data_IF_762798707428
#
_entry.id   IF_762798707428
#
_cell.length_a   1.000
_cell.length_b   1.000
_cell.length_c   1.000
_cell.angle_alpha   90.00
_cell.angle_beta   90.00
_cell.angle_gamma   90.00
#
_symmetry.space_group_name_H-M   'P 1'
#
loop_
_entity.id
_entity.type
_entity.pdbx_description
1 polymer ?
#
# COMPACT_ATOMS: atom_id res chain seq x y z
N UNK A 1 -6.98 3.73 -34.18
CA UNK A 1 -7.29 3.96 -32.52
C UNK A 1 -7.10 2.67 -31.62
N UNK A 2 -7.58 1.56 -32.36
CA UNK A 2 -7.46 0.05 -31.58
C UNK A 2 -6.16 -0.22 -31.15
N UNK A 3 -4.96 -0.04 -32.03
CA UNK A 3 -3.60 -0.20 -31.10
C UNK A 3 -2.98 0.35 -30.16
N UNK A 4 -3.49 2.34 -30.44
CA UNK A 4 -2.86 2.97 -29.46
C UNK A 4 -3.57 2.42 -27.93
N UNK A 5 -4.79 1.99 -27.79
CA UNK A 5 -5.32 1.90 -26.59
C UNK A 5 -4.54 0.58 -26.23
N UNK A 6 -4.38 -0.35 -27.09
CA UNK A 6 -3.49 -1.50 -26.45
C UNK A 6 -2.06 -1.40 -25.89
N UNK A 7 -1.49 -0.79 -26.38
CA UNK A 7 -0.26 -0.04 -26.35
C UNK A 7 -0.12 0.73 -24.46
N UNK A 8 -1.27 1.81 -24.43
CA UNK A 8 -1.50 2.30 -23.22
C UNK A 8 -1.89 1.37 -21.92
N UNK A 9 -2.63 -0.11 -22.08
CA UNK A 9 -3.16 -1.17 -21.06
C UNK A 9 -1.65 -1.82 -20.55
N UNK A 10 -0.53 -1.59 -21.85
CA UNK A 10 0.86 -2.68 -21.16
C UNK A 10 1.57 -1.75 -20.69
N UNK A 11 1.81 -0.38 -20.82
CA UNK A 11 2.12 0.61 -19.97
C UNK A 11 2.01 0.29 -18.68
N UNK A 12 0.54 0.41 -18.43
CA UNK A 12 -0.06 0.35 -16.80
C UNK A 12 0.20 -0.72 -16.23
N UNK A 13 0.51 -1.61 -16.87
CA UNK A 13 0.79 -3.14 -16.17
C UNK A 13 2.10 -3.09 -16.24
N UNK A 14 3.13 -2.69 -16.91
CA UNK A 14 4.60 -2.81 -16.74
C UNK A 14 4.64 -1.85 -15.77
N UNK A 15 3.83 -0.71 -15.09
CA UNK A 15 4.32 0.35 -15.01
C UNK A 15 4.05 -0.37 -13.18
N UNK A 16 2.78 -0.83 -13.44
CA UNK A 16 2.66 -1.53 -11.64
C UNK A 16 3.55 -2.63 -11.49
N UNK A 17 3.71 -3.45 -12.48
CA UNK A 17 5.24 -4.66 -11.58
C UNK A 17 6.18 -3.46 -11.11
N UNK A 18 6.75 -2.76 -11.87
CA UNK A 18 7.81 -2.06 -11.37
C UNK A 18 7.50 -1.09 -9.64
N UNK A 19 6.16 -0.59 -9.53
CA UNK A 19 5.79 -0.45 -8.70
C UNK A 19 5.97 -1.53 -7.56
N UNK A 20 5.22 -2.54 -8.09
CA UNK A 20 5.61 -3.61 -6.98
C UNK A 20 6.76 -4.01 -6.55
N UNK A 21 7.51 -4.21 -7.31
CA UNK A 21 9.05 -4.68 -7.14
C UNK A 21 10.12 -3.35 -5.92
N UNK A 22 9.38 -1.96 -6.63
CA UNK A 22 9.79 -1.12 -5.62
C UNK A 22 9.50 -1.02 -4.14
N UNK A 23 8.40 -1.37 -4.42
CA UNK A 23 6.98 -1.40 -2.76
C UNK A 23 8.05 -3.00 -2.25
N UNK A 24 8.26 -3.41 -2.51
CA UNK A 24 8.99 -4.79 -1.67
C UNK A 24 10.22 -4.33 -1.49
N UNK A 25 11.36 -3.95 -2.32
CA UNK A 25 12.40 -3.75 -1.72
C UNK A 25 12.21 -2.38 -0.99
N UNK A 26 11.31 -1.78 -0.89
CA UNK A 26 11.42 -0.47 0.10
C UNK A 26 10.55 -1.44 1.73
N UNK A 27 10.10 -2.54 1.67
CA UNK A 27 9.65 -2.81 2.48
C UNK A 27 10.64 -3.83 2.96
N UNK A 28 11.40 -4.61 2.47
CA UNK A 28 13.08 -5.29 3.50
C UNK A 28 13.64 -4.21 3.59
N UNK A 29 13.96 -2.91 3.26
CA UNK A 29 14.81 -1.89 3.99
C UNK A 29 14.19 -1.07 5.13
N UNK A 30 13.21 -1.00 4.58
CA UNK A 30 12.76 0.08 6.10
C UNK A 30 11.74 -0.83 7.10
N UNK A 31 11.13 -1.80 6.99
CA UNK A 31 10.40 -2.65 7.46
C UNK A 31 11.46 -3.77 8.42
N UNK A 32 11.78 -4.62 7.40
CA UNK A 32 12.56 -6.09 7.66
C UNK A 32 13.80 -5.27 8.12
N UNK A 33 14.72 -4.58 7.67
CA UNK A 33 16.06 -4.05 8.02
C UNK A 33 15.87 -3.23 9.16
N UNK A 34 15.12 -2.50 9.41
CA UNK A 34 14.80 -1.40 10.13
C UNK A 34 15.52 -0.03 9.45
N UNK A 35 15.93 -0.30 8.59
CA UNK A 35 17.30 1.19 8.08
C UNK A 35 15.77 2.51 8.06
N UNK A 36 15.75 3.34 9.09
CA UNK A 36 15.01 4.81 9.18
C UNK A 36 15.56 5.71 8.62
N UNK A 37 15.78 6.56 7.37
CA UNK A 37 16.48 7.41 6.88
C UNK A 37 15.86 9.15 7.56
N UNK A 38 16.91 9.72 8.16
CA UNK A 38 16.26 10.73 8.84
C UNK A 38 15.35 11.45 8.20
N UNK A 39 16.06 11.84 6.60
CA UNK A 39 14.83 12.86 5.53
C UNK A 39 13.57 12.14 5.36
N UNK A 40 13.02 11.19 5.88
CA UNK A 40 11.89 10.37 6.28
C UNK A 40 11.48 10.26 7.28
N UNK A 41 11.82 10.82 8.56
CA UNK A 41 11.44 11.33 9.90
C UNK A 41 10.35 12.37 9.80
N UNK A 42 9.19 12.54 9.25
CA UNK A 42 9.05 13.42 9.81
C UNK A 42 7.93 13.09 10.95
N UNK A 43 7.54 14.39 11.50
CA UNK A 43 6.45 14.71 12.74
C UNK A 43 5.56 14.63 12.14
N UNK A 44 4.77 13.56 12.96
CA UNK A 44 3.28 13.71 12.85
C UNK A 44 2.56 13.76 13.57
N UNK A 45 1.02 14.41 13.61
CA UNK A 45 0.33 14.78 14.84
C UNK A 45 -0.74 13.61 14.87
N UNK A 46 -0.06 12.60 16.64
CA UNK A 46 -0.77 11.59 17.00
C UNK A 46 -1.14 11.83 18.19
N UNK A 47 -2.36 10.89 18.26
CA UNK A 47 -3.09 11.08 19.56
C UNK A 47 -2.93 9.33 20.12
N UNK A 48 -1.72 9.84 21.47
CA UNK A 48 -1.64 8.81 22.17
C UNK A 48 -1.84 8.49 23.26
N UNK A 49 -2.14 7.33 23.36
CA UNK A 49 -2.58 7.27 24.92
C UNK A 49 -1.66 6.25 25.63
N UNK A 50 -1.33 6.48 26.52
CA UNK A 50 -0.55 5.97 28.05
C UNK A 50 -1.63 4.60 28.49
N UNK A 51 -1.11 3.85 29.14
CA UNK A 51 -2.07 3.11 29.94
C UNK A 51 -1.93 3.41 31.41
N UNK A 52 -1.33 4.50 31.54
CA UNK A 52 -0.98 4.61 32.96
C UNK A 52 -1.52 6.13 33.35
N UNK A 53 -1.08 7.23 31.93
CA UNK A 53 -1.54 8.50 31.78
C UNK A 53 -2.46 8.88 30.87
N UNK A 54 -2.91 10.23 30.96
CA UNK A 54 -3.99 11.04 30.42
C UNK A 54 -3.88 11.35 28.63
N UNK A 55 -4.30 10.84 27.86
CA UNK A 55 -4.50 11.38 26.56
C UNK A 55 -4.47 12.80 26.29
N UNK A 56 -2.63 12.63 25.57
CA UNK A 56 -1.88 13.57 25.01
C UNK A 56 -1.97 14.00 24.01
N UNK A 57 -2.43 15.11 23.43
CA UNK A 57 -2.10 15.26 21.62
C UNK A 57 -0.10 15.51 21.71
N UNK A 58 -0.07 14.64 21.23
CA UNK A 58 1.94 15.19 20.61
C UNK A 58 2.23 14.86 19.72
N UNK A 59 3.40 15.44 18.70
CA UNK A 59 3.96 15.07 18.15
C UNK A 59 4.74 14.10 18.22
N UNK A 60 4.69 12.91 17.70
CA UNK A 60 5.76 12.48 17.34
C UNK A 60 6.47 11.91 15.89
N UNK A 61 7.80 11.47 15.82
CA UNK A 61 8.41 10.94 14.45
C UNK A 61 7.76 10.00 13.99
N UNK A 62 7.28 10.11 12.62
CA UNK A 62 6.97 8.83 12.12
C UNK A 62 7.56 8.76 10.87
N UNK A 63 7.93 7.15 10.70
CA UNK A 63 9.30 6.90 9.89
C UNK A 63 8.07 6.99 7.97
N UNK A 64 8.27 7.95 7.52
CA UNK A 64 7.26 8.06 6.12
C UNK A 64 7.78 6.98 5.13
N UNK A 65 9.14 6.18 5.43
CA UNK A 65 9.41 4.98 4.44
C UNK A 65 8.45 3.93 4.34
N UNK A 66 7.60 3.57 5.60
CA UNK A 66 6.87 2.55 6.34
C UNK A 66 5.96 2.84 5.12
N UNK A 67 5.36 4.07 5.08
CA UNK A 67 4.24 4.30 4.07
C UNK A 67 4.15 4.16 2.90
N UNK A 68 5.79 4.81 2.23
CA UNK A 68 5.87 4.83 0.99
C UNK A 68 5.78 3.82 0.50
N UNK A 69 6.53 2.71 1.11
CA UNK A 69 6.74 1.14 0.81
C UNK A 69 5.29 0.46 0.47
N UNK A 70 4.32 0.84 1.22
CA UNK A 70 3.12 -0.25 1.09
C UNK A 70 2.16 0.50 0.05
N UNK A 71 2.61 2.19 -0.19
CA UNK A 71 1.93 2.61 -0.77
C UNK A 71 2.38 2.42 -2.54
N UNK A 72 2.96 2.21 -2.37
CA UNK A 72 3.85 1.79 -3.57
C UNK A 72 3.87 0.41 -4.34
N UNK A 73 3.02 -0.60 -3.09
CA UNK A 73 3.28 -2.09 -3.14
C UNK A 73 1.28 -2.12 -4.01
N UNK A 74 0.86 -1.42 -3.31
CA UNK A 74 -0.65 -1.39 -3.42
C UNK A 74 -1.14 -0.44 -4.63
N UNK A 75 -0.64 0.54 -4.98
CA UNK A 75 -0.67 1.18 -6.05
C UNK A 75 -0.67 0.57 -7.01
N UNK A 76 0.70 -0.01 -7.48
CA UNK A 76 1.23 -1.09 -8.58
C UNK A 76 0.05 -2.01 -8.77
N UNK A 77 -0.86 -2.52 -7.95
CA UNK A 77 -1.67 -3.29 -8.04
C UNK A 77 -2.70 -2.63 -8.81
N UNK A 78 -3.59 -1.95 -7.98
CA UNK A 78 -4.09 -0.55 -8.74
C UNK A 78 -4.14 -0.56 -10.41
N UNK A 79 -2.99 -0.48 -10.40
CA UNK A 79 -2.40 -0.24 -12.04
C UNK A 79 -2.35 -1.07 -13.22
N UNK A 80 -2.15 -2.52 -12.13
CA UNK A 80 -2.15 -3.97 -12.61
C UNK A 80 -3.95 -3.79 -13.10
N UNK A 81 -4.60 -3.87 -12.59
CA UNK A 81 -6.21 -4.11 -12.08
C UNK A 81 -6.84 -3.39 -13.32
N UNK A 82 -6.13 -2.01 -13.31
CA UNK A 82 -6.57 -1.37 -14.15
C UNK A 82 -6.27 -1.34 -15.88
N UNK A 83 -5.02 -2.03 -15.58
CA UNK A 83 -4.33 -2.54 -17.16
C UNK A 83 -5.23 -3.47 -17.57
N UNK A 84 -5.65 -4.22 -17.49
CA UNK A 84 -6.37 -6.02 -17.45
C UNK A 84 -7.62 -5.25 -17.72
N UNK A 85 -8.42 -5.00 -16.63
CA UNK A 85 -10.16 -4.57 -16.31
C UNK A 85 -10.38 -3.05 -17.43
N UNK A 86 -9.69 -2.30 -17.49
CA UNK A 86 -9.72 -0.98 -17.96
C UNK A 86 -10.62 0.16 -17.53
N UNK A 87 -10.84 -0.40 -16.01
CA UNK A 87 -11.66 0.18 -15.31
C UNK A 87 -11.38 -0.31 -13.81
N UNK A 88 -11.57 0.89 -12.74
CA UNK A 88 -11.21 0.69 -11.21
C UNK A 88 -12.84 0.22 -10.84
N UNK A 89 -14.09 0.34 -11.51
CA UNK A 89 -15.14 0.26 -10.82
C UNK A 89 -15.12 -1.20 -10.68
N UNK A 90 -14.70 -1.90 -9.89
CA UNK A 90 -14.83 -3.01 -9.80
C UNK A 90 -14.66 -3.80 -8.05
N UNK A 91 -14.95 -4.71 -8.00
CA UNK A 91 -14.20 -5.46 -6.14
C UNK A 91 -13.20 -5.51 -5.86
N UNK A 92 -11.89 -5.32 -6.53
CA UNK A 92 -10.83 -5.63 -6.59
C UNK A 92 -10.07 -4.89 -6.45
N UNK A 93 -10.55 -3.42 -7.04
CA UNK A 93 -10.17 -2.33 -7.05
C UNK A 93 -10.16 -1.36 -5.66
N UNK A 94 -11.49 -1.79 -5.39
CA UNK A 94 -12.75 -0.99 -3.99
C UNK A 94 -11.60 -1.50 -2.87
N UNK A 95 -11.65 -2.78 -3.14
CA UNK A 95 -10.97 -4.01 -1.87
C UNK A 95 -9.52 -2.79 -1.85
N UNK A 96 -8.87 -2.96 -2.77
CA UNK A 96 -7.31 -2.27 -2.48
C UNK A 96 -7.44 -0.75 -2.31
N UNK A 97 -8.59 -0.25 -2.86
CA UNK A 97 -8.84 1.53 -2.13
C UNK A 97 -9.39 1.52 -0.70
N UNK A 98 -9.64 0.67 -0.27
CA UNK A 98 -10.35 0.66 1.44
C UNK A 98 -9.57 0.26 2.05
N UNK A 99 -8.13 -0.33 1.39
CA UNK A 99 -7.22 -0.85 1.88
C UNK A 99 -6.12 0.11 1.93
N UNK A 100 -6.07 1.45 1.21
CA UNK A 100 -4.89 2.38 0.86
C UNK A 100 -5.07 2.98 2.12
N UNK A 101 -6.89 3.26 1.92
CA UNK A 101 -7.24 4.60 2.92
C UNK A 101 -7.16 3.81 4.60
N UNK A 102 -8.11 3.01 4.55
CA UNK A 102 -7.17 2.44 6.15
C UNK A 102 -5.69 2.57 6.49
N UNK A 103 -4.96 2.37 5.66
CA UNK A 103 -4.13 2.25 5.87
C UNK A 103 -3.48 3.46 6.35
N UNK A 104 -3.71 4.78 5.61
CA UNK A 104 -3.13 5.92 5.82
C UNK A 104 -3.94 6.24 6.92
N UNK A 105 -5.31 5.97 7.34
CA UNK A 105 -6.12 6.22 8.74
C UNK A 105 -5.46 5.54 9.71
N UNK A 106 -4.91 4.54 9.67
CA UNK A 106 -4.40 3.74 11.08
C UNK A 106 -2.91 3.99 10.76
N UNK A 107 -2.70 4.11 12.41
CA UNK A 107 -1.46 4.16 12.59
C UNK A 107 -0.66 3.49 13.60
N UNK A 108 0.65 2.83 13.56
CA UNK A 108 1.57 2.37 14.25
C UNK A 108 0.86 0.60 14.12
N UNK A 109 0.56 0.04 15.37
CA UNK A 109 0.61 -1.35 15.53
C UNK A 109 -0.46 -1.79 14.45
N UNK A 110 -1.84 -1.05 14.90
CA UNK A 110 -3.47 -1.45 13.64
C UNK A 110 -2.65 -1.62 12.59
N UNK A 111 -2.02 -0.29 12.25
CA UNK A 111 -1.43 -0.34 10.70
C UNK A 111 -0.77 -1.82 10.13
N UNK A 112 0.10 -2.23 11.19
CA UNK A 112 1.14 -3.76 10.71
C UNK A 112 -0.44 -4.91 10.95
N UNK A 113 -1.15 -5.10 11.42
CA UNK A 113 -2.04 -6.28 11.97
C UNK A 113 -3.40 -6.34 10.71
N UNK A 114 -3.27 -4.77 10.26
CA UNK A 114 -4.65 -4.64 9.34
C UNK A 114 -3.43 -4.87 7.51
N UNK A 115 -2.45 -4.63 7.25
CA UNK A 115 -1.09 -5.06 6.52
C UNK A 115 -0.68 -6.45 6.50
N UNK A 116 -0.63 -7.17 7.37
CA UNK A 116 -1.01 -8.61 7.28
C UNK A 116 -1.35 -9.45 6.75
N UNK A 117 -2.88 -9.17 7.58
CA UNK A 117 -4.29 -10.28 6.65
C UNK A 117 -4.48 -9.43 5.26
N UNK A 118 -4.20 -8.81 4.65
CA UNK A 118 -4.09 -8.58 3.28
C UNK A 118 -3.29 -8.62 2.32
N UNK A 119 -1.66 -8.68 3.20
CA UNK A 119 -0.81 -8.95 1.95
C UNK A 119 -0.87 -10.46 1.87
N UNK A 120 -1.59 -11.37 2.23
CA UNK A 120 -1.55 -12.47 1.85
C UNK A 120 -3.15 -12.76 1.34
N UNK A 121 -4.05 -12.02 2.01
CA UNK A 121 -5.54 -12.20 0.92
C UNK A 121 -5.59 -11.71 -0.41
N UNK A 122 -4.90 -10.32 -0.87
CA UNK A 122 -5.22 -9.75 -2.30
C UNK A 122 -4.42 -10.33 -2.86
N UNK A 123 -3.18 -11.35 -2.72
CA UNK A 123 -2.95 -12.68 -4.22
C UNK A 123 -4.12 -13.88 -4.36
N UNK A 124 -4.40 -13.84 -3.48
CA UNK A 124 -5.27 -14.91 -3.26
C UNK A 124 -6.87 -15.03 -4.02
N UNK A 125 -7.13 -13.53 -3.86
CA UNK A 125 -8.60 -12.86 -4.50
C UNK A 125 -8.38 -13.00 -6.24
N UNK A 126 -7.12 -12.82 -6.36
CA UNK A 126 -6.55 -12.71 -8.01
C UNK A 126 -6.02 -14.21 -8.73
N UNK A 127 -6.16 -15.39 -7.58
CA UNK A 127 -5.80 -16.32 -8.05
C UNK A 127 -6.75 -17.06 -8.04
N UNK A 128 -7.49 -17.05 -7.16
CA UNK A 128 -9.00 -17.97 -7.33
C UNK A 128 -10.01 -17.58 -8.65
N UNK A 129 -10.08 -16.32 -8.93
CA UNK A 129 -10.92 -15.76 -10.16
C UNK A 129 -10.37 -16.53 -11.62
N UNK A 130 -9.06 -16.92 -11.71
CA UNK A 130 -8.50 -17.69 -12.36
C UNK A 130 -9.09 -18.96 -13.01
N UNK A 131 -9.59 -19.51 -11.94
CA UNK A 131 -9.75 -20.81 -12.11
C UNK A 131 -11.43 -21.27 -11.85
N UNK A 132 -11.94 -20.37 -12.63
CA UNK A 132 -13.47 -20.49 -13.24
C UNK A 132 -14.15 -20.07 -14.51
#
# INVERSE_FOLDING_TARGET
MKRKAYCIHNYFIVAGVVLIVAGLIAIYFFIVKGIKPEFLQLDVFTVYSKYLETKTFTLIKNNQGDEIAFTLYWTGWLMIVYGLRKSLMNKESLAIIILIAGYVLLHGLAAMYFLLCFLFVLPLFFVIKKVK
#
